data_IF_309048454427
#
_entry.id   IF_309048454427
#
_cell.length_a   1.000
_cell.length_b   1.000
_cell.length_c   1.000
_cell.angle_alpha   90.00
_cell.angle_beta   90.00
_cell.angle_gamma   90.00
#
_symmetry.space_group_name_H-M   'P 1'
#
loop_
_entity.id
_entity.type
_entity.pdbx_description
1 polymer ?
#
# COMPACT_ATOMS: atom_id res chain seq x y z
N UNK A 1 -2.75 -13.28 -1.28
CA UNK A 1 -1.36 -12.97 -0.83
C UNK A 1 -1.02 -14.49 -1.48
N UNK A 2 0.20 -14.78 -2.01
CA UNK A 2 0.74 -15.95 -3.05
C UNK A 2 2.08 -15.81 -2.63
N UNK A 3 2.85 -16.89 -3.25
CA UNK A 3 4.08 -17.11 -3.88
C UNK A 3 4.88 -16.32 -3.23
N UNK A 4 4.92 -16.49 -1.67
CA UNK A 4 5.90 -16.11 -0.46
C UNK A 4 5.40 -14.90 0.03
N UNK A 5 4.53 -13.95 -0.53
CA UNK A 5 4.10 -12.87 0.63
C UNK A 5 3.80 -13.10 1.52
N UNK A 6 3.78 -12.21 2.69
CA UNK A 6 3.87 -12.65 3.95
C UNK A 6 2.43 -11.24 4.67
N UNK A 7 1.52 -11.44 5.21
CA UNK A 7 0.50 -10.74 5.64
C UNK A 7 0.50 -10.89 7.42
N UNK A 8 0.91 -9.35 7.81
CA UNK A 8 0.68 -9.22 9.49
C UNK A 8 -0.45 -8.77 9.77
N UNK A 9 -1.18 -8.78 10.46
CA UNK A 9 -2.29 -7.66 10.92
C UNK A 9 -3.01 -8.42 11.18
N UNK A 10 -4.51 -7.74 11.09
CA UNK A 10 -6.21 -8.25 11.92
C UNK A 10 -6.60 -9.22 10.39
N UNK A 11 -7.47 -10.17 10.46
CA UNK A 11 -7.94 -11.37 9.98
C UNK A 11 -9.56 -11.03 9.93
N UNK A 12 -10.15 -11.54 9.06
CA UNK A 12 -11.90 -11.57 9.29
C UNK A 12 -11.97 -12.79 8.14
N UNK A 13 -12.70 -13.90 8.59
CA UNK A 13 -13.04 -14.44 7.25
C UNK A 13 -12.11 -14.89 6.72
N UNK A 14 -11.05 -15.67 7.01
CA UNK A 14 -9.65 -15.89 6.89
C UNK A 14 -9.10 -14.55 5.40
N UNK A 15 -9.24 -13.61 5.43
CA UNK A 15 -8.98 -12.77 4.94
C UNK A 15 -8.70 -11.92 5.99
N UNK A 16 -7.35 -10.91 5.23
CA UNK A 16 -6.64 -9.59 5.56
C UNK A 16 -7.79 -8.15 5.68
N UNK A 17 -8.46 -7.76 7.53
CA UNK A 17 -9.24 -7.24 7.36
C UNK A 17 -8.55 -6.01 8.75
N UNK A 18 -9.05 -4.65 8.31
CA UNK A 18 -8.43 -3.78 8.95
C UNK A 18 -7.27 -3.69 8.91
N UNK A 19 -6.08 -3.26 9.88
CA UNK A 19 -4.81 -2.98 9.66
C UNK A 19 -3.80 -4.04 9.80
N UNK A 20 -3.10 -3.03 8.57
CA UNK A 20 -1.88 -4.75 8.29
C UNK A 20 -0.54 -4.23 7.70
N UNK A 21 0.07 -5.04 7.29
CA UNK A 21 1.45 -4.95 7.12
C UNK A 21 1.69 -6.07 5.65
N UNK A 22 1.98 -5.79 4.65
CA UNK A 22 2.03 -7.27 3.48
C UNK A 22 3.51 -6.92 2.91
N UNK A 23 4.03 -7.69 3.26
CA UNK A 23 5.32 -7.77 2.40
C UNK A 23 5.49 -8.84 1.01
N UNK A 24 6.13 -8.38 0.18
CA UNK A 24 5.84 -9.41 -1.36
C UNK A 24 7.69 -9.69 -1.32
N UNK A 25 7.75 -10.61 -1.99
CA UNK A 25 8.89 -11.50 -2.57
C UNK A 25 9.69 -10.39 -3.20
N UNK A 26 9.15 -9.42 -3.81
CA UNK A 26 9.92 -8.74 -4.66
C UNK A 26 10.16 -7.71 -3.85
N UNK A 27 10.30 -7.32 -2.26
CA UNK A 27 10.68 -6.36 -1.72
C UNK A 27 9.74 -4.95 -1.58
N UNK A 28 8.63 -5.22 -1.69
CA UNK A 28 7.83 -4.04 -1.42
C UNK A 28 6.93 -4.87 0.24
N UNK A 29 6.72 -3.36 0.46
CA UNK A 29 5.80 -3.45 1.64
C UNK A 29 4.77 -2.27 1.37
N UNK A 30 3.69 -3.09 2.23
CA UNK A 30 2.37 -2.15 2.38
C UNK A 30 1.67 -1.96 3.44
N UNK A 31 1.87 -0.90 4.07
CA UNK A 31 0.98 -0.73 5.79
C UNK A 31 -0.04 0.28 5.98
N UNK A 32 -1.13 -0.69 5.82
CA UNK A 32 -2.27 0.36 6.02
C UNK A 32 -3.32 -0.29 6.17
N UNK A 33 -4.57 0.40 5.28
CA UNK A 33 -5.82 -0.73 5.94
C UNK A 33 -6.16 -1.83 4.74
N UNK A 34 -7.05 -2.70 5.09
CA UNK A 34 -7.17 -3.86 4.25
C UNK A 34 -8.98 -4.23 4.43
N UNK A 35 -9.37 -4.48 3.42
CA UNK A 35 -11.00 -4.81 3.40
C UNK A 35 -11.00 -6.09 2.46
N UNK A 36 -11.49 -7.00 2.99
CA UNK A 36 -11.39 -8.71 2.39
C UNK A 36 -10.26 -9.06 1.44
N UNK A 37 -9.17 -8.77 2.22
CA UNK A 37 -7.95 -9.41 1.68
C UNK A 37 -7.60 -8.07 0.42
N UNK A 38 -7.96 -6.82 0.23
CA UNK A 38 -7.37 -5.86 -0.57
C UNK A 38 -7.06 -4.58 -0.16
N UNK A 39 -6.07 -3.85 -0.48
CA UNK A 39 -5.82 -2.43 0.92
C UNK A 39 -6.93 -1.84 0.24
N UNK A 40 -7.20 -0.72 1.13
CA UNK A 40 -8.21 0.07 1.56
C UNK A 40 -8.05 1.43 2.09
N UNK A 41 -8.63 2.40 2.08
CA UNK A 41 -8.32 3.72 2.95
C UNK A 41 -6.75 4.19 2.93
N UNK A 42 -6.01 4.50 3.90
CA UNK A 42 -5.08 5.21 4.15
C UNK A 42 -3.71 4.51 4.23
N UNK A 43 -2.90 4.45 3.41
CA UNK A 43 -1.66 3.49 3.12
C UNK A 43 -0.15 3.72 3.24
N UNK A 44 0.52 2.92 3.33
CA UNK A 44 2.02 3.98 2.70
C UNK A 44 2.40 2.36 2.24
N UNK A 45 2.96 2.62 0.89
CA UNK A 45 3.71 1.40 0.30
C UNK A 45 5.09 1.76 0.07
N UNK A 46 6.52 1.03 0.33
CA UNK A 46 8.19 1.32 0.22
C UNK A 46 8.37 0.22 -0.36
N UNK A 47 9.11 0.56 -1.78
CA UNK A 47 9.71 -0.34 -2.39
C UNK A 47 11.16 -1.08 -1.97
N UNK A 48 11.67 -1.60 -2.46
CA UNK A 48 12.59 -2.33 -2.06
C UNK A 48 14.11 -1.07 -2.11
N UNK A 49 14.04 -0.02 -2.82
CA UNK A 49 15.16 0.76 -2.46
C UNK A 49 14.49 1.86 -1.78
N UNK A 50 13.65 1.79 -0.87
CA UNK A 50 13.57 2.78 0.32
C UNK A 50 12.98 3.48 -0.13
N UNK A 51 12.28 3.42 -1.57
CA UNK A 51 10.88 5.05 -1.88
C UNK A 51 9.75 4.72 -1.22
N UNK A 52 8.74 5.72 -1.00
CA UNK A 52 7.92 5.39 0.12
C UNK A 52 6.82 6.05 -1.08
N UNK A 53 5.30 5.71 -1.29
CA UNK A 53 4.38 6.21 -1.65
C UNK A 53 3.13 6.01 -0.57
N UNK A 54 2.76 7.42 -0.15
CA UNK A 54 2.05 8.09 1.05
C UNK A 54 0.76 8.20 0.50
N UNK A 55 -0.37 7.88 -0.03
CA UNK A 55 -1.74 7.86 -0.15
C UNK A 55 -2.71 6.99 0.18
N UNK A 56 -4.13 7.01 -0.60
CA UNK A 56 -5.06 6.31 -0.52
C UNK A 56 -5.38 5.25 -1.58
N UNK A 57 -6.22 4.09 -0.81
CA UNK A 57 -6.21 2.77 -1.81
C UNK A 57 -7.68 2.34 -2.01
N UNK A 58 -8.47 2.15 -2.62
CA UNK A 58 -9.75 1.80 -2.70
C UNK A 58 -9.97 0.14 -3.68
N UNK A 59 -10.26 -0.76 -2.69
CA UNK A 59 -10.35 -1.91 -3.62
C UNK A 59 -8.97 -2.84 -4.19
N UNK A 60 -7.48 -2.35 -3.26
CA UNK A 60 -6.31 -2.68 -3.98
C UNK A 60 -5.85 -1.57 -5.16
N UNK A 61 -6.64 -0.74 -5.79
CA UNK A 61 -5.95 0.25 -6.08
C UNK A 61 -5.90 1.75 -5.86
N UNK A 62 -4.59 2.76 -6.54
CA UNK A 62 -4.30 3.87 -6.08
C UNK A 62 -5.41 4.30 -6.07
N UNK A 63 -6.09 5.26 -5.24
CA UNK A 63 -7.02 6.37 -5.18
C UNK A 63 -7.46 7.63 -4.25
N UNK A 64 -6.73 8.72 -4.40
CA UNK A 64 -6.93 9.57 -3.67
C UNK A 64 -5.83 10.88 -4.04
N UNK A 65 -5.75 11.79 -3.15
CA UNK A 65 -4.05 12.57 -3.23
C UNK A 65 -3.29 11.55 -2.70
N UNK A 66 -1.87 11.66 -3.29
CA UNK A 66 -0.60 11.05 -3.01
C UNK A 66 0.81 12.05 -2.69
N UNK A 67 2.05 11.28 -1.82
CA UNK A 67 2.79 12.14 -1.94
C UNK A 67 3.98 10.37 -2.14
N UNK A 68 4.81 11.05 -2.94
CA UNK A 68 6.11 10.05 -2.93
C UNK A 68 7.53 10.59 -2.50
N UNK A 69 8.23 9.95 -1.64
CA UNK A 69 9.47 10.03 -0.98
C UNK A 69 10.50 9.19 -1.02
N UNK A 70 11.67 9.74 -1.76
CA UNK A 70 12.80 9.02 -1.76
C UNK A 70 13.28 8.29 -0.34
N UNK A 71 14.73 7.48 -0.38
CA UNK A 71 15.06 6.94 1.02
C UNK A 71 15.45 7.77 2.04
N UNK A 72 15.64 9.34 1.50
CA UNK A 72 16.33 10.19 2.26
C UNK A 72 14.84 11.13 2.64
N UNK A 73 14.14 10.97 2.31
CA UNK A 73 12.35 11.70 3.15
C UNK A 73 12.11 12.60 1.57
N UNK A 74 12.70 12.77 1.05
CA UNK A 74 13.06 14.31 0.01
C UNK A 74 11.19 13.75 -0.71
N UNK A 75 10.81 15.06 -1.02
CA UNK A 75 9.14 14.70 -1.91
C UNK A 75 10.09 14.40 -3.55
N UNK A 76 9.75 13.51 -4.54
CA UNK A 76 10.01 13.17 -5.63
C UNK A 76 9.37 13.64 -6.38
N UNK A 77 7.83 13.19 -5.88
CA UNK A 77 6.80 13.09 -6.63
C UNK A 77 5.33 13.59 -5.93
N UNK A 78 4.16 13.95 -6.65
CA UNK A 78 2.96 14.18 -5.87
C UNK A 78 1.80 14.56 -6.69
N UNK A 79 0.70 14.13 -6.35
CA UNK A 79 -0.45 14.34 -7.01
C UNK A 79 -1.75 13.74 -7.03
N UNK A 80 -2.65 13.18 -7.57
CA UNK A 80 -3.96 12.42 -7.11
C UNK A 80 -4.34 11.12 -8.23
N UNK A 81 -4.48 9.65 -7.61
CA UNK A 81 -4.93 8.81 -8.38
C UNK A 81 -6.46 8.74 -8.34
N UNK A 82 -7.02 8.36 -9.47
CA UNK A 82 -8.04 7.83 -9.84
C UNK A 82 -8.37 6.30 -10.03
N UNK A 83 -9.13 5.51 -8.98
CA UNK A 83 -9.07 4.04 -9.54
C UNK A 83 -8.04 3.60 -10.21
N UNK A 84 -7.06 4.42 -9.91
CA UNK A 84 -5.44 3.27 -10.03
C UNK A 84 -4.71 4.06 -11.46
N UNK A 85 -5.38 5.24 -11.78
CA UNK A 85 -4.58 6.12 -12.63
C UNK A 85 -4.10 7.43 -12.10
N UNK A 86 -2.93 7.69 -12.55
CA UNK A 86 -2.68 8.86 -12.20
C UNK A 86 -3.15 10.23 -13.04
N UNK A 87 -4.02 10.94 -12.53
CA UNK A 87 -4.30 12.27 -13.05
C UNK A 87 -3.60 13.33 -13.54
#
# INVERSE_FOLDING_TARGET
MSNGDVYEGDWKDNRPNGQGTLKTVAGMQYKGGFVDGLEEGQGVQTDKDGNRFEGFFKQGKKNGPFVETDKDGKVIKKGTYKFGRLQ
#
